data_IF_138770296027
#
_entry.id   IF_138770296027
#
_cell.length_a   1.000
_cell.length_b   1.000
_cell.length_c   1.000
_cell.angle_alpha   90.00
_cell.angle_beta   90.00
_cell.angle_gamma   90.00
#
_symmetry.space_group_name_H-M   'P 1'
#
loop_
_entity.id
_entity.type
_entity.pdbx_description
1 polymer ?
#
# COMPACT_ATOMS: atom_id res chain seq x y z
N UNK A 1 -7.87 7.15 -11.22
CA UNK A 1 -6.90 7.13 -10.21
C UNK A 1 -7.52 6.73 -9.14
N UNK A 2 -7.02 5.85 -8.30
CA UNK A 2 -7.76 5.94 -6.88
C UNK A 2 -7.99 7.26 -6.22
N UNK A 3 -8.94 6.98 -5.51
CA UNK A 3 -9.63 7.75 -4.48
C UNK A 3 -9.11 7.61 -3.22
N UNK A 4 -8.29 8.34 -2.51
CA UNK A 4 -7.58 8.59 -1.20
C UNK A 4 -8.19 9.36 -0.30
N UNK A 5 -8.46 8.86 0.69
CA UNK A 5 -9.25 9.31 1.95
C UNK A 5 -8.34 9.56 2.81
N UNK A 6 -7.69 10.46 3.59
CA UNK A 6 -7.01 10.78 4.08
C UNK A 6 -7.71 11.90 5.22
N UNK A 7 -7.83 11.22 6.09
CA UNK A 7 -8.47 12.13 7.44
C UNK A 7 -7.12 12.73 8.12
N UNK A 8 -7.01 13.89 8.24
CA UNK A 8 -6.73 14.96 9.14
C UNK A 8 -6.88 16.28 9.96
N UNK A 9 -6.19 16.46 11.47
CA UNK A 9 -6.52 17.25 11.77
C UNK A 9 -6.50 19.17 10.37
N UNK A 10 -7.68 19.84 10.67
CA UNK A 10 -7.52 21.00 10.00
C UNK A 10 -6.05 22.22 9.95
N UNK A 11 -5.41 21.97 10.85
CA UNK A 11 -3.89 22.24 11.04
C UNK A 11 -2.96 21.49 10.29
N UNK A 12 -2.84 20.81 9.54
CA UNK A 12 -1.70 19.50 9.00
C UNK A 12 -1.50 19.95 8.13
N UNK A 13 -1.98 20.15 6.68
CA UNK A 13 -1.52 20.67 5.84
C UNK A 13 -1.97 22.04 4.93
N UNK A 14 -1.18 22.94 5.71
CA UNK A 14 -1.47 24.69 5.77
C UNK A 14 -0.89 24.91 4.48
N UNK A 15 0.13 24.66 3.72
CA UNK A 15 0.92 25.47 2.70
C UNK A 15 0.77 24.55 1.19
N UNK A 16 0.90 24.69 0.49
CA UNK A 16 0.83 24.51 -0.95
C UNK A 16 1.42 23.00 -1.05
N UNK A 17 3.10 23.71 -0.67
CA UNK A 17 4.11 22.78 -0.96
C UNK A 17 3.55 21.45 0.23
N UNK A 18 3.44 21.90 1.33
CA UNK A 18 2.95 20.29 2.09
C UNK A 18 2.00 19.45 1.63
N UNK A 19 1.27 19.82 0.50
CA UNK A 19 -0.22 18.82 0.08
C UNK A 19 0.69 18.23 -1.15
N UNK A 20 1.13 19.26 -1.96
CA UNK A 20 2.30 19.03 -2.79
C UNK A 20 3.37 17.51 -3.12
N UNK A 21 4.09 17.82 -2.20
CA UNK A 21 4.58 16.78 -1.19
C UNK A 21 3.83 15.43 -1.49
N UNK A 22 2.70 15.44 0.06
CA UNK A 22 1.78 14.57 0.01
C UNK A 22 1.56 13.63 -1.24
N UNK A 23 1.10 14.39 -2.41
CA UNK A 23 0.87 14.21 -3.27
C UNK A 23 1.76 12.98 -4.50
N UNK A 24 2.98 14.03 -4.50
CA UNK A 24 4.11 13.41 -5.04
C UNK A 24 4.54 12.04 -4.38
N UNK A 25 4.45 11.92 -3.10
CA UNK A 25 4.51 10.93 -2.26
C UNK A 25 3.37 9.68 -2.42
N UNK A 26 2.11 9.78 -2.73
CA UNK A 26 1.54 9.00 -2.70
C UNK A 26 1.50 8.29 -4.18
N UNK A 27 1.90 9.24 -5.12
CA UNK A 27 1.52 9.17 -6.78
C UNK A 27 3.06 7.85 -6.65
N UNK A 28 4.35 8.34 -6.37
CA UNK A 28 5.20 7.70 -5.98
C UNK A 28 4.87 5.95 -6.13
N UNK A 29 4.10 5.70 -5.19
CA UNK A 29 3.78 4.17 -4.65
C UNK A 29 3.12 3.61 -6.19
N UNK A 30 2.85 4.12 -7.07
CA UNK A 30 2.08 3.71 -8.37
C UNK A 30 3.31 3.82 -9.52
N UNK A 31 3.98 5.12 -9.44
CA UNK A 31 5.27 5.10 -10.73
C UNK A 31 6.15 4.32 -10.63
N UNK A 32 7.20 3.79 -8.86
CA UNK A 32 7.85 3.13 -8.48
C UNK A 32 8.03 1.73 -9.02
N UNK A 33 6.70 0.98 -9.62
CA UNK A 33 7.08 -0.27 -10.07
C UNK A 33 7.37 -0.12 -11.28
N UNK A 34 7.64 0.48 -12.36
CA UNK A 34 8.51 0.13 -13.41
C UNK A 34 10.04 0.34 -13.45
N UNK A 35 10.54 0.85 -11.92
CA UNK A 35 11.81 1.06 -11.90
C UNK A 35 12.26 -0.60 -11.18
N UNK A 36 11.29 -1.28 -10.41
CA UNK A 36 11.58 -2.23 -9.55
C UNK A 36 11.51 -3.78 -10.66
N UNK A 37 10.58 -3.40 -11.92
CA UNK A 37 10.35 -4.16 -12.63
C UNK A 37 11.76 -4.37 -13.78
N UNK A 38 12.31 -2.79 -14.16
CA UNK A 38 13.15 -2.91 -15.16
C UNK A 38 14.53 -3.85 -15.63
N UNK A 39 14.97 -4.21 -14.21
CA UNK A 39 16.26 -5.51 -14.13
C UNK A 39 15.60 -6.37 -14.21
N UNK A 40 14.38 -6.80 -14.20
CA UNK A 40 13.96 -7.95 -14.24
C UNK A 40 13.17 -8.61 -15.85
N UNK A 41 12.50 -6.99 -16.36
CA UNK A 41 11.88 -7.26 -17.42
C UNK A 41 12.17 -6.53 -18.87
N UNK A 42 12.44 -5.07 -18.29
CA UNK A 42 13.01 -4.48 -19.59
C UNK A 42 14.13 -4.52 -19.83
N UNK A 43 15.52 -4.66 -19.13
CA UNK A 43 16.69 -5.02 -19.09
C UNK A 43 17.58 -6.00 -19.72
N UNK A 44 16.24 -7.03 -20.30
CA UNK A 44 16.29 -8.33 -20.68
C UNK A 44 15.25 -8.39 -22.33
N UNK A 45 14.96 -6.90 -22.18
CA UNK A 45 14.16 -6.97 -23.91
C UNK A 45 13.07 -7.90 -24.21
N UNK A 46 11.89 -7.34 -22.96
CA UNK A 46 10.72 -8.53 -23.34
C UNK A 46 10.05 -7.20 -23.60
N UNK A 47 8.88 -7.10 -23.81
CA UNK A 47 7.29 -6.29 -23.58
C UNK A 47 6.51 -6.71 -22.54
N UNK A 48 6.02 -5.40 -21.58
CA UNK A 48 5.39 -5.27 -20.57
C UNK A 48 4.27 -4.38 -20.59
N UNK A 49 3.28 -4.95 -19.84
CA UNK A 49 1.80 -4.81 -19.42
C UNK A 49 2.12 -5.00 -17.62
N UNK A 50 1.31 -3.86 -17.10
CA UNK A 50 0.70 -4.38 -15.48
C UNK A 50 -0.34 -3.25 -15.32
N UNK A 51 -1.62 -4.15 -14.17
CA UNK A 51 -2.59 -3.64 -13.51
C UNK A 51 -2.17 -3.60 -12.14
N UNK A 52 -2.37 -2.66 -11.50
CA UNK A 52 -3.27 -2.75 -10.20
C UNK A 52 -4.47 -2.34 -9.35
N UNK A 53 -5.33 -3.33 -8.88
CA UNK A 53 -6.58 -2.77 -8.36
C UNK A 53 -6.33 -2.78 -6.76
N UNK A 54 -7.21 -1.79 -6.20
CA UNK A 54 -6.92 -1.67 -4.43
C UNK A 54 -8.23 -1.85 -4.06
N UNK A 55 -8.33 -3.03 -3.24
CA UNK A 55 -9.39 -3.38 -2.70
C UNK A 55 -9.58 -3.09 -1.03
N UNK A 56 -10.87 -2.64 -0.57
CA UNK A 56 -11.36 -2.32 0.86
C UNK A 56 -10.41 -3.06 1.43
N UNK A 57 -9.76 -2.79 2.45
CA UNK A 57 -9.12 -3.27 3.67
C UNK A 57 -10.21 -3.63 4.77
N UNK A 58 -11.76 -3.23 4.85
CA UNK A 58 -12.83 -3.62 5.87
C UNK A 58 -13.49 -4.87 5.30
N UNK A 59 -13.24 -5.30 4.47
CA UNK A 59 -14.09 -5.96 3.34
C UNK A 59 -13.12 -7.53 3.32
N UNK A 60 -11.58 -7.65 4.09
CA UNK A 60 -10.98 -8.70 3.39
C UNK A 60 -10.72 -9.16 4.91
N UNK A 61 -10.72 -10.78 4.47
CA UNK A 61 -11.08 -11.22 6.44
C UNK A 61 -10.08 -12.81 5.68
N UNK A 62 -9.11 -13.27 6.48
CA UNK A 62 -8.46 -14.57 6.11
C UNK A 62 -9.45 -16.09 7.74
N UNK A 63 -9.70 -16.85 6.65
CA UNK A 63 -10.44 -17.93 8.21
C UNK A 63 -12.03 -17.37 9.10
N UNK A 64 -12.40 -16.32 8.43
CA UNK A 64 -13.37 -15.63 9.08
C UNK A 64 -12.86 -14.05 9.91
N UNK A 65 -11.54 -13.90 9.87
CA UNK A 65 -11.00 -13.21 11.14
C UNK A 65 -10.25 -11.95 10.09
N UNK A 66 -10.71 -10.26 10.76
CA UNK A 66 -10.05 -9.28 9.95
C UNK A 66 -8.53 -9.63 10.29
N UNK A 67 -7.80 -9.13 9.30
CA UNK A 67 -5.88 -9.74 9.58
C UNK A 67 -5.42 -8.84 10.45
N UNK A 68 -4.79 -8.35 11.37
CA UNK A 68 -4.52 -7.46 11.96
C UNK A 68 -3.75 -6.15 11.06
N UNK A 69 -3.46 -5.18 11.86
CA UNK A 69 -3.11 -3.95 11.48
C UNK A 69 -1.55 -4.14 11.40
N UNK A 70 -0.92 -3.37 10.39
CA UNK A 70 0.37 -3.44 10.13
C UNK A 70 1.50 -3.65 11.78
N UNK A 71 2.58 -3.21 11.76
CA UNK A 71 3.27 -3.55 12.74
C UNK A 71 2.50 -3.53 14.62
N UNK A 72 1.45 -3.87 14.15
CA UNK A 72 1.03 -4.63 15.47
C UNK A 72 1.14 -5.93 16.42
N UNK A 73 1.18 -6.24 17.47
CA UNK A 73 1.49 -7.60 17.89
C UNK A 73 0.46 -8.91 17.82
N UNK A 74 -0.47 -8.20 17.05
CA UNK A 74 -1.40 -9.42 15.96
C UNK A 74 -0.67 -9.71 15.17
N UNK A 75 0.12 -9.02 14.04
CA UNK A 75 0.77 -9.00 12.41
C UNK A 75 1.72 -9.93 13.28
N UNK A 76 2.68 -9.51 14.21
CA UNK A 76 3.61 -10.08 14.66
C UNK A 76 3.44 -11.78 15.22
N UNK A 77 2.50 -11.97 15.87
CA UNK A 77 2.12 -13.09 16.03
C UNK A 77 1.62 -13.64 14.64
N UNK A 78 0.88 -13.68 13.62
CA UNK A 78 0.67 -14.30 12.45
C UNK A 78 1.56 -14.30 11.91
N UNK A 79 2.78 -13.36 11.40
CA UNK A 79 4.27 -14.17 10.74
C UNK A 79 4.62 -15.29 11.35
N UNK A 80 4.76 -14.93 12.91
CA UNK A 80 5.52 -15.97 13.63
C UNK A 80 5.13 -17.56 13.30
N UNK A 81 3.60 -17.34 13.67
CA UNK A 81 2.65 -18.64 13.29
C UNK A 81 2.62 -19.11 12.09
N UNK A 82 2.87 -17.85 10.76
CA UNK A 82 2.34 -18.29 9.98
C UNK A 82 0.88 -19.30 9.55
N UNK A 83 0.05 -17.89 10.37
CA UNK A 83 -1.44 -18.47 10.28
C UNK A 83 -2.35 -17.18 10.55
N UNK A 84 -3.58 -17.40 10.52
CA UNK A 84 -4.50 -16.95 11.04
C UNK A 84 -4.91 -17.40 12.64
N UNK A 85 -4.63 -16.49 13.59
CA UNK A 85 -4.82 -17.01 14.81
C UNK A 85 -5.28 -15.91 15.77
N UNK A 86 -6.57 -16.28 16.56
CA UNK A 86 -6.76 -15.00 17.68
C UNK A 86 -5.72 -14.31 18.34
N UNK A 87 -5.56 -13.10 18.37
CA UNK A 87 -4.73 -11.55 19.08
C UNK A 87 -6.03 -10.70 19.63
#
# INVERSE_FOLDING_TARGET
MPLWRIFHPSNTFTTAEERDALSADITSIYTNVDEKLKPHIADKGYDWEYHGHETDRELWKIQGMVPPDRDTEGERLWVKENKAVPF
#
